data_IF_421914836688
#
_entry.id   IF_421914836688
#
_cell.length_a   1.000
_cell.length_b   1.000
_cell.length_c   1.000
_cell.angle_alpha   90.00
_cell.angle_beta   90.00
_cell.angle_gamma   90.00
#
_symmetry.space_group_name_H-M   'P 1'
#
loop_
_entity.id
_entity.type
_entity.pdbx_description
1 polymer ?
#
# COMPACT_ATOMS: atom_id res chain seq x y z
N UNK A 1 19.97 -29.05 -2.81
CA UNK A 1 18.79 -27.75 -3.35
C UNK A 1 19.59 -26.39 -3.41
N UNK A 2 20.07 -25.83 -4.89
CA UNK A 2 20.77 -24.70 -4.82
C UNK A 2 19.62 -23.76 -3.98
N UNK A 3 20.81 -22.79 -3.16
CA UNK A 3 19.73 -21.34 -3.33
C UNK A 3 20.29 -20.43 -4.35
N UNK A 4 18.94 -20.01 -4.84
CA UNK A 4 19.44 -18.78 -5.66
C UNK A 4 20.02 -17.76 -5.45
N UNK A 5 21.02 -17.08 -5.81
CA UNK A 5 22.08 -16.06 -5.79
C UNK A 5 20.97 -15.03 -5.51
N UNK A 6 20.70 -14.01 -4.44
CA UNK A 6 20.11 -12.64 -4.92
C UNK A 6 21.30 -11.91 -5.84
N UNK A 7 20.54 -10.98 -6.60
CA UNK A 7 21.31 -10.45 -7.14
C UNK A 7 21.24 -9.22 -6.47
N UNK A 8 23.38 -9.53 -6.39
CA UNK A 8 23.47 -7.88 -5.41
C UNK A 8 23.35 -6.66 -6.57
N UNK A 9 22.22 -6.16 -6.16
CA UNK A 9 21.97 -4.62 -6.55
C UNK A 9 23.50 -3.94 -5.99
N UNK A 10 24.42 -3.82 -6.14
CA UNK A 10 25.80 -3.13 -6.10
C UNK A 10 25.95 -1.73 -6.57
N UNK A 11 24.71 -1.31 -6.46
CA UNK A 11 24.48 -0.07 -6.52
C UNK A 11 25.71 0.90 -6.30
N UNK A 12 26.45 1.93 -6.63
CA UNK A 12 27.96 3.12 -6.02
C UNK A 12 26.92 3.61 -4.79
N UNK A 13 27.19 3.61 -3.70
CA UNK A 13 26.59 4.24 -2.62
C UNK A 13 26.84 5.90 -3.08
N UNK A 14 25.54 6.62 -3.12
CA UNK A 14 25.38 7.95 -3.49
C UNK A 14 26.17 9.01 -2.78
N UNK A 15 27.39 9.45 -3.89
CA UNK A 15 28.08 10.58 -3.52
C UNK A 15 27.31 11.49 -1.86
N UNK A 16 27.75 11.98 -0.92
CA UNK A 16 27.40 12.72 0.09
C UNK A 16 26.69 13.98 -0.88
N UNK A 17 25.57 14.78 -0.34
CA UNK A 17 25.27 15.81 -0.64
C UNK A 17 25.92 17.05 0.02
N UNK A 18 26.02 18.02 -0.37
CA UNK A 18 26.23 19.35 0.75
C UNK A 18 25.57 19.19 1.94
N UNK A 19 24.17 18.59 2.22
CA UNK A 19 23.13 18.40 3.35
C UNK A 19 23.26 17.35 3.81
N UNK A 20 24.20 16.30 3.42
CA UNK A 20 24.62 14.79 4.21
C UNK A 20 25.15 15.43 5.20
N UNK A 21 24.86 14.93 6.83
CA UNK A 21 25.23 14.61 7.90
C UNK A 21 26.00 13.42 8.44
N UNK A 22 27.18 13.50 8.95
CA UNK A 22 27.14 12.28 10.05
C UNK A 22 26.40 11.73 11.01
N UNK A 23 26.15 11.01 11.78
CA UNK A 23 25.31 10.55 12.93
C UNK A 23 26.14 11.23 14.13
N UNK A 24 27.25 11.25 14.38
CA UNK A 24 27.35 12.00 15.31
C UNK A 24 27.40 13.65 15.43
N UNK A 25 27.58 14.37 14.35
CA UNK A 25 26.81 15.84 13.84
C UNK A 25 25.13 15.73 14.22
N UNK A 26 24.40 15.01 13.57
CA UNK A 26 22.98 15.22 13.55
C UNK A 26 23.01 15.20 15.54
N UNK A 27 23.71 13.92 16.28
CA UNK A 27 23.51 14.13 17.78
C UNK A 27 24.02 15.45 18.02
N UNK A 28 25.14 16.19 17.87
CA UNK A 28 25.27 17.66 18.00
C UNK A 28 24.64 18.27 18.09
N UNK A 29 23.58 18.44 16.81
CA UNK A 29 22.73 19.46 16.35
C UNK A 29 21.28 19.25 16.92
N UNK A 30 20.67 18.10 17.22
CA UNK A 30 19.88 17.70 18.11
C UNK A 30 19.74 18.12 19.27
N UNK A 31 21.18 17.79 19.81
CA UNK A 31 21.45 18.56 21.37
C UNK A 31 21.50 20.03 22.04
N UNK A 32 22.02 20.92 20.65
CA UNK A 32 22.05 22.31 21.18
C UNK A 32 20.67 22.64 20.35
N UNK A 33 19.94 21.77 19.62
CA UNK A 33 18.32 22.46 19.28
C UNK A 33 18.43 23.02 17.40
N UNK A 34 19.52 23.05 17.02
CA UNK A 34 19.96 23.57 15.81
C UNK A 34 19.24 22.64 14.55
N UNK A 35 18.91 23.42 13.67
CA UNK A 35 18.27 22.83 12.23
C UNK A 35 19.21 22.22 11.54
N UNK A 36 18.54 21.14 10.96
CA UNK A 36 19.43 20.07 10.33
C UNK A 36 19.58 21.54 8.78
N UNK A 37 21.25 20.94 8.27
CA UNK A 37 21.28 21.30 6.70
C UNK A 37 20.67 20.81 5.87
N UNK A 38 20.08 21.76 5.13
CA UNK A 38 19.31 21.36 3.99
C UNK A 38 17.97 21.24 3.82
N UNK A 39 17.03 21.55 5.62
CA UNK A 39 15.68 21.28 5.63
C UNK A 39 15.16 22.61 5.64
N UNK A 40 14.19 21.77 4.54
CA UNK A 40 12.86 22.89 4.21
C UNK A 40 11.88 23.17 4.98
N UNK A 41 11.21 24.12 5.73
CA UNK A 41 10.36 24.20 6.48
C UNK A 41 9.46 25.40 5.53
N UNK A 42 8.89 24.07 5.05
CA UNK A 42 7.44 24.57 3.51
C UNK A 42 6.71 25.29 4.61
N UNK A 43 6.25 26.22 3.97
CA UNK A 43 4.78 26.74 4.39
C UNK A 43 3.73 26.19 4.22
N UNK A 44 3.33 24.99 4.77
CA UNK A 44 2.00 24.55 4.78
C UNK A 44 0.82 24.85 5.58
N UNK A 45 0.20 26.07 4.77
CA UNK A 45 -0.99 26.55 5.06
C UNK A 45 -2.32 25.33 4.75
N UNK A 46 -3.06 25.24 5.89
CA UNK A 46 -3.69 24.37 5.84
C UNK A 46 -4.90 24.10 4.39
N UNK A 47 -5.17 24.24 3.60
CA UNK A 47 -5.94 24.61 2.96
C UNK A 47 -7.61 24.17 3.04
N UNK A 48 -8.34 24.41 3.55
CA UNK A 48 -9.64 23.81 4.05
C UNK A 48 -10.50 23.48 3.26
N UNK A 49 -9.69 23.24 1.57
CA UNK A 49 -10.66 22.23 0.87
C UNK A 49 -11.15 20.89 1.10
N UNK A 50 -12.19 20.32 0.92
CA UNK A 50 -13.19 19.26 0.59
C UNK A 50 -11.91 17.69 0.85
N UNK A 51 -11.59 17.50 1.64
CA UNK A 51 -10.75 15.90 1.92
C UNK A 51 -11.09 15.33 0.49
N UNK A 52 -10.34 15.52 -0.05
CA UNK A 52 -10.38 14.27 -1.13
C UNK A 52 -10.16 13.31 -1.45
N UNK A 53 -9.29 12.54 -0.31
CA UNK A 53 -9.11 11.24 -0.63
C UNK A 53 -9.54 10.23 0.20
N UNK A 54 -10.87 10.31 1.23
CA UNK A 54 -11.32 9.33 1.78
C UNK A 54 -12.98 9.73 0.98
N UNK A 55 -12.79 10.33 -0.08
CA UNK A 55 -14.36 10.54 -0.32
C UNK A 55 -14.59 9.55 -2.04
N UNK A 56 -12.84 9.50 -2.54
CA UNK A 56 -13.05 9.01 -3.52
C UNK A 56 -13.34 7.26 -3.41
N UNK A 57 -13.84 6.38 -4.15
CA UNK A 57 -14.34 5.54 -4.37
C UNK A 57 -13.12 4.44 -3.82
N UNK A 58 -12.25 4.13 -2.93
CA UNK A 58 -11.67 3.63 -2.84
C UNK A 58 -11.44 1.76 -3.45
N UNK A 59 -10.79 1.54 -4.66
CA UNK A 59 -10.77 -0.15 -5.38
C UNK A 59 -10.17 -0.77 -3.58
N UNK A 60 -11.10 -1.82 -3.65
CA UNK A 60 -10.62 -2.98 -2.74
C UNK A 60 -9.13 -3.40 -3.00
N UNK A 61 -8.38 -3.48 -1.83
CA UNK A 61 -6.88 -4.44 -1.81
C UNK A 61 -7.57 -6.07 -2.51
N UNK A 62 -6.25 -6.55 -3.17
CA UNK A 62 -6.77 -7.78 -3.48
C UNK A 62 -6.91 -8.64 -2.36
N UNK A 63 -6.34 -8.83 -1.33
CA UNK A 63 -6.51 -9.33 0.47
C UNK A 63 -8.16 -9.18 0.60
N UNK A 64 -8.22 -8.14 0.52
CA UNK A 64 -10.03 -7.34 0.83
C UNK A 64 -11.08 -7.88 0.11
N UNK A 65 -10.79 -7.85 -1.31
CA UNK A 65 -11.84 -8.98 -2.22
C UNK A 65 -11.89 -10.33 -2.06
N UNK A 66 -10.95 -10.60 -1.61
CA UNK A 66 -11.59 -12.06 -0.71
C UNK A 66 -12.84 -12.03 0.28
N UNK A 67 -12.27 -11.15 1.34
CA UNK A 67 -13.07 -11.22 2.19
C UNK A 67 -14.90 -10.69 1.55
N UNK A 68 -14.85 -9.91 1.10
CA UNK A 68 -16.16 -9.51 0.42
C UNK A 68 -16.99 -10.43 -0.19
N UNK A 69 -16.36 -11.98 -1.52
CA UNK A 69 -17.13 -12.51 -1.73
C UNK A 69 -17.18 -13.59 -0.81
N UNK A 70 -17.46 -13.48 0.32
CA UNK A 70 -17.60 -14.32 1.22
C UNK A 70 -19.43 -13.72 1.72
N UNK A 71 -19.40 -12.33 1.70
CA UNK A 71 -20.23 -12.03 2.30
C UNK A 71 -21.39 -11.97 1.28
N UNK A 72 -21.82 -12.19 -0.35
CA UNK A 72 -22.57 -12.37 -0.84
C UNK A 72 -23.18 -13.32 -0.66
N UNK A 73 -24.83 -13.58 -0.58
CA UNK A 73 -25.49 -15.18 -0.55
C UNK A 73 -25.37 -15.81 -1.62
N UNK A 74 -24.88 -16.67 -0.88
CA UNK A 74 -24.97 -18.14 -1.90
C UNK A 74 -25.69 -18.19 -3.03
N UNK A 75 -25.68 -18.24 -4.56
CA UNK A 75 -26.17 -18.10 -5.49
C UNK A 75 -26.86 -19.56 -5.53
N UNK A 76 -28.23 -19.45 -5.36
CA UNK A 76 -29.43 -20.09 -5.16
C UNK A 76 -28.75 -21.54 -6.41
N UNK A 77 -28.20 -22.66 -6.31
CA UNK A 77 -28.28 -23.17 -7.56
C UNK A 77 -29.55 -23.59 -7.38
N UNK A 78 -30.04 -23.41 -8.66
CA UNK A 78 -31.21 -24.16 -9.38
C UNK A 78 -31.07 -25.64 -9.63
N UNK A 79 -31.19 -26.32 -8.73
CA UNK A 79 -31.22 -28.01 -9.11
C UNK A 79 -32.67 -28.07 -10.38
N UNK A 80 -32.05 -28.63 -11.42
CA UNK A 80 -33.03 -28.85 -12.59
C UNK A 80 -33.91 -30.10 -12.18
N UNK A 81 -35.00 -29.93 -11.65
CA UNK A 81 -35.95 -30.70 -11.74
C UNK A 81 -36.04 -31.18 -12.94
N UNK A 82 -35.61 -32.68 -12.83
CA UNK A 82 -35.86 -33.41 -14.16
C UNK A 82 -37.23 -33.95 -14.49
N UNK A 83 -37.53 -33.14 -15.89
CA UNK A 83 -39.01 -33.69 -16.65
C UNK A 83 -39.59 -34.91 -16.10
N UNK A 84 -40.22 -35.63 -15.50
CA UNK A 84 -41.10 -36.61 -15.59
C UNK A 84 -41.16 -37.16 -16.81
N UNK A 85 -41.06 -38.19 -17.01
CA UNK A 85 -41.68 -38.62 -18.73
C UNK A 85 -43.26 -39.20 -17.91
N UNK A 86 -43.79 -38.85 -19.06
CA UNK A 86 -45.22 -39.88 -19.41
C UNK A 86 -45.23 -40.91 -20.50
N UNK A 87 -45.83 -41.88 -19.44
CA UNK A 87 -46.28 -43.10 -20.41
C UNK A 87 -47.60 -42.74 -21.10
N UNK A 88 -47.51 -43.10 -22.46
CA UNK A 88 -48.90 -43.15 -22.72
C UNK A 88 -49.06 -43.81 -24.46
N UNK A 89 -48.81 -44.54 -24.85
CA UNK A 89 -50.33 -45.31 -25.91
C UNK A 89 -49.61 -46.47 -26.76
#
# INVERSE_FOLDING_TARGET
MERPRSPRCSAPAPAPTPASVTLAQLLQLVQQGRELPGLERRHIAAIHGEPTASQLQRRPKPWEAAALAESLPPPTHRIGTAPAEPAGT
#
